data_IF_293310211991
#
_entry.id   IF_293310211991
#
_cell.length_a   1.000
_cell.length_b   1.000
_cell.length_c   1.000
_cell.angle_alpha   90.00
_cell.angle_beta   90.00
_cell.angle_gamma   90.00
#
_symmetry.space_group_name_H-M   'P 1'
#
loop_
_entity.id
_entity.type
_entity.pdbx_description
1 polymer ?
#
# COMPACT_ATOMS: atom_id res chain seq x y z
N UNK A 1 26.79 16.05 -23.91
CA UNK A 1 27.02 14.37 -24.47
C UNK A 1 26.76 14.05 -23.24
N UNK A 2 25.94 12.86 -23.07
CA UNK A 2 25.62 11.97 -21.71
C UNK A 2 26.70 11.84 -20.32
N UNK A 3 27.97 11.65 -21.87
CA UNK A 3 28.93 11.77 -20.14
C UNK A 3 28.90 13.03 -19.35
N UNK A 4 28.67 14.47 -19.79
CA UNK A 4 28.60 15.68 -19.66
C UNK A 4 27.72 16.05 -18.52
N UNK A 5 26.41 15.25 -18.93
CA UNK A 5 25.10 15.59 -17.68
C UNK A 5 25.28 14.13 -17.40
N UNK A 6 25.87 13.26 -16.87
CA UNK A 6 25.74 12.42 -15.93
C UNK A 6 27.30 13.45 -15.22
N UNK A 7 28.09 13.85 -15.36
CA UNK A 7 29.72 14.53 -14.56
C UNK A 7 28.56 15.58 -13.62
N UNK A 8 27.51 16.90 -14.33
CA UNK A 8 26.65 17.56 -14.30
C UNK A 8 26.27 17.58 -12.80
N UNK A 9 25.19 16.00 -13.27
CA UNK A 9 24.37 15.75 -12.07
C UNK A 9 24.98 15.08 -10.59
N UNK A 10 26.27 14.63 -11.18
CA UNK A 10 27.25 14.24 -10.23
C UNK A 10 27.29 15.22 -9.09
N UNK A 11 27.90 16.19 -9.32
CA UNK A 11 28.35 17.81 -9.03
C UNK A 11 27.72 18.52 -8.13
N UNK A 12 26.37 18.14 -8.46
CA UNK A 12 25.47 19.22 -7.64
C UNK A 12 24.63 18.54 -6.72
N UNK A 13 25.15 17.44 -6.16
CA UNK A 13 24.55 16.29 -5.07
C UNK A 13 23.46 16.24 -4.77
N UNK A 14 22.47 15.93 -6.69
CA UNK A 14 21.30 15.57 -6.16
C UNK A 14 20.57 14.97 -5.95
N UNK A 15 20.96 13.52 -5.93
CA UNK A 15 19.95 12.10 -5.81
C UNK A 15 21.21 11.86 -4.37
N UNK A 16 21.66 12.06 -4.18
CA UNK A 16 23.00 11.33 -3.86
C UNK A 16 24.59 12.64 -3.41
N UNK A 17 24.89 12.61 -2.05
CA UNK A 17 26.02 13.57 -1.88
C UNK A 17 27.23 12.66 -2.45
N UNK A 18 28.19 13.45 -3.41
CA UNK A 18 29.14 12.94 -3.95
C UNK A 18 30.43 12.42 -3.20
N UNK A 19 30.79 13.34 -2.30
CA UNK A 19 31.65 13.11 -1.09
C UNK A 19 31.18 11.36 -0.61
N UNK A 20 29.74 11.08 -0.30
CA UNK A 20 29.99 10.02 0.24
C UNK A 20 28.82 8.70 -0.28
N UNK A 21 28.94 9.06 -1.49
CA UNK A 21 27.65 8.14 -1.93
C UNK A 21 26.45 7.37 -1.34
N UNK A 22 26.01 8.52 -0.19
CA UNK A 22 24.68 8.27 0.43
C UNK A 22 23.75 9.34 0.13
N UNK A 23 22.32 8.87 0.24
CA UNK A 23 21.07 10.10 -0.15
C UNK A 23 21.00 11.22 1.00
N UNK A 24 21.73 11.05 2.36
CA UNK A 24 22.23 12.27 3.10
C UNK A 24 22.67 13.03 2.81
N UNK A 25 22.55 14.55 3.05
CA UNK A 25 23.12 15.61 2.63
C UNK A 25 23.18 16.03 0.65
N UNK A 26 21.99 15.14 0.04
CA UNK A 26 21.61 15.63 -1.54
C UNK A 26 20.46 16.38 -1.71
N UNK A 27 19.74 17.23 -2.42
CA UNK A 27 18.87 17.59 -2.77
C UNK A 27 17.83 17.08 -2.51
N UNK A 28 17.84 15.73 -3.25
CA UNK A 28 16.67 14.70 -2.47
C UNK A 28 15.75 14.29 -1.57
N UNK A 29 17.35 14.28 -0.46
CA UNK A 29 17.27 14.40 0.70
C UNK A 29 16.53 15.29 1.84
N UNK A 30 16.81 16.48 1.34
CA UNK A 30 16.32 17.63 1.85
C UNK A 30 14.69 17.98 1.23
N UNK A 31 14.37 17.33 -0.12
CA UNK A 31 13.23 17.65 -0.10
C UNK A 31 12.37 16.61 0.00
N UNK A 32 12.44 15.50 0.83
CA UNK A 32 11.91 14.14 0.83
C UNK A 32 10.92 14.10 2.18
N UNK A 33 10.22 14.86 1.75
CA UNK A 33 8.68 15.01 3.28
C UNK A 33 7.79 13.79 2.67
N UNK A 34 7.99 13.17 1.31
CA UNK A 34 7.32 12.39 1.09
C UNK A 34 6.37 11.33 1.94
N UNK A 35 5.27 10.99 1.89
CA UNK A 35 4.44 10.01 2.77
C UNK A 35 4.25 8.59 2.60
N UNK A 36 4.03 8.51 1.14
CA UNK A 36 4.67 7.30 -0.05
C UNK A 36 5.75 6.59 0.07
N UNK A 37 5.63 5.64 -0.48
CA UNK A 37 7.20 4.70 -1.27
C UNK A 37 6.57 5.11 -2.75
N UNK A 38 5.62 5.10 -3.03
CA UNK A 38 5.85 5.53 -4.67
C UNK A 38 5.57 7.19 -4.86
N UNK A 39 5.57 8.18 -3.33
CA UNK A 39 6.16 10.19 -3.88
C UNK A 39 7.08 10.23 -3.50
N UNK A 40 7.75 9.09 -3.24
CA UNK A 40 9.29 9.12 -3.17
C UNK A 40 9.84 8.69 -4.39
N UNK A 41 9.56 7.80 -4.57
CA UNK A 41 9.66 7.58 -6.44
C UNK A 41 9.46 8.65 -7.51
N UNK A 42 8.76 9.18 -7.41
CA UNK A 42 8.10 10.02 -8.13
C UNK A 42 9.34 11.58 -7.95
N UNK A 43 8.96 11.71 -6.40
CA UNK A 43 9.78 12.94 -6.38
C UNK A 43 11.70 12.72 -6.76
N UNK A 44 11.88 11.62 -6.95
CA UNK A 44 13.39 11.26 -7.26
C UNK A 44 13.23 11.50 -8.62
N UNK A 45 12.13 10.41 -9.67
CA UNK A 45 12.14 11.10 -10.82
C UNK A 45 12.38 12.38 -11.26
N UNK A 46 11.18 13.02 -10.55
CA UNK A 46 11.55 14.73 -11.15
C UNK A 46 12.69 15.58 -10.32
N UNK A 47 13.64 14.86 -9.37
CA UNK A 47 15.05 15.91 -10.21
C UNK A 47 15.28 15.12 -10.76
N UNK A 48 15.67 13.85 -10.81
CA UNK A 48 16.32 13.12 -11.92
C UNK A 48 16.13 13.69 -13.22
N UNK A 49 14.70 13.87 -13.82
CA UNK A 49 14.42 14.29 -15.41
C UNK A 49 13.55 15.22 -14.92
N UNK A 50 13.69 16.67 -14.47
CA UNK A 50 13.07 17.92 -14.65
C UNK A 50 12.21 18.26 -15.72
N UNK A 51 11.19 19.11 -15.71
CA UNK A 51 10.50 19.37 -17.12
C UNK A 51 10.94 20.35 -17.33
N UNK A 52 10.95 20.09 -18.68
CA UNK A 52 11.24 21.81 -19.52
C UNK A 52 10.14 22.08 -20.34
N UNK A 53 8.92 21.56 -20.21
CA UNK A 53 7.64 22.17 -21.49
C UNK A 53 6.80 22.98 -20.23
N UNK A 54 7.14 24.44 -20.47
CA UNK A 54 6.56 25.62 -20.09
C UNK A 54 5.36 25.19 -19.20
N UNK A 55 4.38 25.01 -19.94
CA UNK A 55 2.96 24.95 -19.90
C UNK A 55 2.64 23.60 -18.68
N UNK A 56 3.57 22.50 -18.57
CA UNK A 56 3.66 21.14 -17.77
C UNK A 56 4.37 22.17 -16.18
N UNK A 57 5.28 22.68 -16.55
CA UNK A 57 5.52 23.43 -15.38
C UNK A 57 4.51 24.47 -14.70
N UNK A 58 3.83 24.64 -15.13
CA UNK A 58 2.72 25.82 -14.70
C UNK A 58 1.97 25.39 -13.91
N UNK A 59 1.26 23.78 -15.16
CA UNK A 59 0.67 23.19 -14.01
C UNK A 59 0.78 22.36 -13.04
N UNK A 60 2.09 21.45 -12.72
CA UNK A 60 2.36 21.80 -11.61
C UNK A 60 2.75 22.65 -10.45
N UNK A 61 2.69 23.82 -11.07
CA UNK A 61 3.11 24.89 -9.75
C UNK A 61 1.85 25.07 -9.42
N UNK A 62 0.95 25.55 -9.95
CA UNK A 62 -0.72 25.75 -9.54
C UNK A 62 -1.16 24.78 -8.56
N UNK A 63 -0.64 23.89 -8.81
CA UNK A 63 -1.29 22.18 -8.17
C UNK A 63 -0.80 22.56 -6.36
N UNK A 64 0.67 22.64 -6.64
CA UNK A 64 1.17 23.04 -5.49
C UNK A 64 1.03 24.43 -4.95
N UNK A 65 0.45 25.67 -5.56
CA UNK A 65 -0.11 26.67 -5.06
C UNK A 65 -1.35 26.30 -4.40
N UNK A 66 -2.38 25.60 -4.79
CA UNK A 66 -3.45 25.00 -4.32
C UNK A 66 -3.45 24.97 -2.58
N UNK A 67 -2.24 23.72 -2.68
CA UNK A 67 -2.37 22.88 -1.34
C UNK A 67 -1.62 23.90 -0.69
N UNK A 68 -0.75 24.65 -0.91
CA UNK A 68 -0.18 25.35 -0.06
C UNK A 68 -1.39 26.61 0.15
N UNK A 69 -2.53 26.96 -0.68
CA UNK A 69 -3.28 28.20 0.38
C UNK A 69 -4.03 27.14 1.27
N UNK A 70 -4.19 26.44 1.20
CA UNK A 70 -5.33 25.28 1.82
C UNK A 70 -4.54 24.25 3.35
N UNK A 71 -4.48 25.00 4.05
CA UNK A 71 -3.09 24.12 4.92
C UNK A 71 -4.22 23.16 5.95
N UNK A 72 -5.54 23.20 5.93
CA UNK A 72 -6.57 22.14 6.39
C UNK A 72 -6.51 20.98 5.82
N UNK A 73 -6.84 21.07 4.46
CA UNK A 73 -7.57 20.38 3.35
C UNK A 73 -5.91 19.20 3.15
N UNK A 74 -4.88 20.35 3.37
CA UNK A 74 -3.49 19.51 2.52
C UNK A 74 -2.96 18.53 4.03
N UNK A 75 -3.22 19.31 5.27
CA UNK A 75 -3.17 18.18 6.40
C UNK A 75 -3.94 17.07 6.88
N UNK A 76 -5.02 16.83 5.46
CA UNK A 76 -6.06 15.98 6.21
C UNK A 76 -5.34 14.96 5.46
N UNK A 77 -4.93 15.20 4.07
CA UNK A 77 -4.25 14.53 3.07
C UNK A 77 -3.31 14.24 3.13
N UNK A 78 -2.27 14.78 4.03
CA UNK A 78 -1.29 14.16 4.62
C UNK A 78 -1.25 13.31 5.55
N UNK A 79 -2.54 13.33 6.16
CA UNK A 79 -2.22 11.97 7.33
C UNK A 79 -3.07 10.99 6.74
N UNK A 80 -4.15 10.88 5.90
CA UNK A 80 -4.36 10.25 4.59
C UNK A 80 -3.49 9.62 3.89
N UNK A 81 -2.44 9.95 3.75
CA UNK A 81 -1.51 8.88 2.77
C UNK A 81 -0.79 8.35 3.42
N UNK A 82 -0.38 8.66 4.68
CA UNK A 82 0.05 7.61 5.76
C UNK A 82 -0.03 5.90 6.08
N UNK A 83 -1.55 6.02 5.61
CA UNK A 83 -2.22 5.06 5.32
C UNK A 83 -2.14 4.13 4.22
N UNK A 84 -1.17 4.83 3.40
CA UNK A 84 -1.26 3.94 1.90
C UNK A 84 0.13 3.15 1.37
N UNK A 85 -0.28 2.04 1.41
CA UNK A 85 1.05 0.95 0.85
C UNK A 85 1.32 1.27 -0.31
N UNK A 86 2.48 0.46 -0.16
CA UNK A 86 3.10 0.47 -1.70
C UNK A 86 2.27 -0.08 -3.43
N UNK A 87 0.92 0.44 -3.53
CA UNK A 87 0.57 -0.39 -4.52
C UNK A 87 1.26 -0.63 -5.92
N UNK A 88 2.32 -0.19 -6.15
CA UNK A 88 2.76 -0.55 -7.33
C UNK A 88 3.80 -2.11 -6.84
N UNK A 89 4.32 -1.98 -5.68
CA UNK A 89 5.13 -3.58 -5.37
C UNK A 89 4.25 -4.49 -5.13
N UNK A 90 2.94 -4.27 -4.72
CA UNK A 90 1.62 -4.82 -4.29
C UNK A 90 1.36 -5.70 -5.51
N UNK A 91 0.81 -4.61 -6.34
CA UNK A 91 0.20 -5.19 -8.09
C UNK A 91 1.04 -5.94 -8.79
N UNK A 92 2.98 -5.86 -8.54
CA UNK A 92 3.61 -6.48 -9.10
C UNK A 92 3.77 -7.78 -8.13
N UNK A 93 3.86 -8.01 -6.95
CA UNK A 93 3.63 -9.05 -5.86
C UNK A 93 2.71 -10.65 -6.51
N UNK A 94 1.29 -9.48 -6.75
CA UNK A 94 0.22 -10.11 -7.60
C UNK A 94 0.50 -10.91 -8.55
N UNK A 95 0.46 -9.94 -9.61
CA UNK A 95 1.31 -10.33 -11.08
C UNK A 95 1.93 -11.50 -11.24
N UNK A 96 2.41 -11.62 -10.56
CA UNK A 96 4.00 -12.66 -10.33
C UNK A 96 3.63 -13.71 -9.73
N UNK A 97 2.47 -13.90 -8.96
CA UNK A 97 1.80 -14.76 -8.04
C UNK A 97 2.52 -15.37 -6.71
N UNK A 98 3.30 -14.30 -6.38
CA UNK A 98 4.19 -14.37 -5.07
C UNK A 98 3.67 -13.48 -3.78
N UNK A 99 2.34 -12.91 -3.98
CA UNK A 99 1.66 -12.56 -3.17
C UNK A 99 0.84 -13.18 -1.89
N UNK A 100 1.37 -12.90 -0.87
CA UNK A 100 0.60 -13.40 0.71
C UNK A 100 -0.27 -12.79 1.00
N UNK A 101 -1.23 -13.23 1.97
CA UNK A 101 -2.51 -12.71 2.51
C UNK A 101 -2.07 -11.26 3.09
N UNK A 102 -1.01 -11.24 3.82
CA UNK A 102 -0.63 -10.19 4.17
C UNK A 102 -0.55 -8.74 3.08
N UNK A 103 0.17 -8.98 1.99
CA UNK A 103 0.10 -8.78 0.88
C UNK A 103 -1.86 -7.81 0.12
N UNK A 104 -2.60 -8.95 -0.18
CA UNK A 104 -3.74 -8.85 -0.16
C UNK A 104 -4.31 -8.00 0.75
N UNK A 105 -3.88 -7.99 2.18
CA UNK A 105 -4.95 -6.63 3.10
C UNK A 105 -4.72 -5.54 3.19
N UNK A 106 -3.30 -5.55 2.71
CA UNK A 106 -2.41 -4.67 2.13
C UNK A 106 -2.58 -3.66 1.20
N UNK A 107 -3.35 -4.13 0.42
CA UNK A 107 -3.79 -3.71 -0.90
C UNK A 107 -5.36 -3.38 -0.55
N UNK A 108 -5.99 -3.75 -0.03
CA UNK A 108 -7.50 -3.79 0.20
C UNK A 108 -7.79 -2.93 1.36
N UNK A 109 -6.56 -2.41 2.31
CA UNK A 109 -6.73 -0.95 3.05
C UNK A 109 -6.51 -0.36 2.26
N UNK A 110 -5.53 -0.19 0.99
CA UNK A 110 -4.73 1.06 0.46
C UNK A 110 -6.18 1.31 -0.73
N UNK A 111 -6.84 0.48 -0.88
CA UNK A 111 -8.14 0.34 -2.21
C UNK A 111 -9.02 1.16 -1.28
N UNK A 112 -9.54 1.18 -0.21
CA UNK A 112 -10.05 1.35 0.68
C UNK A 112 -10.04 2.88 1.18
N UNK A 113 -8.60 3.67 0.86
CA UNK A 113 -8.12 5.02 1.59
C UNK A 113 -8.29 5.94 0.23
N UNK A 114 -8.56 4.87 -1.13
CA UNK A 114 -8.68 5.71 -2.47
C UNK A 114 -9.84 6.75 -1.97
N UNK A 115 -11.18 6.48 -1.56
CA UNK A 115 -12.22 7.21 -1.71
C UNK A 115 -12.42 8.35 -0.83
N UNK A 116 -11.33 8.26 0.39
CA UNK A 116 -11.17 9.15 1.65
C UNK A 116 -10.41 10.20 0.95
N UNK A 117 -9.17 9.69 0.48
CA UNK A 117 -8.40 10.77 -0.96
C UNK A 117 -9.07 11.66 -1.35
N UNK A 118 -10.01 10.96 -2.03
CA UNK A 118 -10.76 11.67 -3.09
C UNK A 118 -11.94 12.64 -2.61
N UNK A 119 -12.08 12.16 -1.42
CA UNK A 119 -12.93 13.26 -0.79
C UNK A 119 -12.33 14.24 -0.39
N UNK A 120 -11.12 13.95 0.54
CA UNK A 120 -10.28 15.62 0.85
C UNK A 120 -9.65 16.38 -0.60
N UNK A 121 -9.66 15.75 -1.50
CA UNK A 121 -9.09 16.17 -2.82
C UNK A 121 -10.70 17.60 -3.33
N UNK A 122 -11.84 16.54 -3.41
CA UNK A 122 -12.92 17.76 -4.04
C UNK A 122 -13.00 18.61 -2.68
N UNK A 123 -12.81 18.26 -1.57
CA UNK A 123 -12.69 19.72 -0.38
C UNK A 123 -11.78 20.81 -0.86
N UNK A 124 -10.66 20.49 -1.31
CA UNK A 124 -10.32 21.57 -2.12
C UNK A 124 -10.73 22.79 -3.07
N UNK A 125 -11.89 22.04 -3.66
CA UNK A 125 -12.72 22.98 -4.19
C UNK A 125 -11.74 23.90 -5.66
N UNK A 126 -11.18 23.02 -6.60
CA UNK A 126 -10.34 24.44 -7.50
C UNK A 126 -10.13 23.03 -8.60
N UNK A 127 -10.09 23.73 -9.50
CA UNK A 127 -10.03 23.23 -10.87
C UNK A 127 -8.71 22.24 -11.21
N UNK A 128 -7.94 23.16 -10.95
CA UNK A 128 -6.37 22.69 -11.06
C UNK A 128 -6.41 20.80 -10.51
N UNK A 129 -7.04 20.73 -9.61
CA UNK A 129 -7.16 18.72 -9.28
C UNK A 129 -7.90 18.61 -10.02
N UNK A 130 -9.08 18.88 -10.73
CA UNK A 130 -9.72 18.27 -11.16
C UNK A 130 -9.45 16.75 -11.93
N UNK A 131 -7.89 17.11 -12.90
CA UNK A 131 -7.59 15.74 -13.96
C UNK A 131 -7.09 14.57 -12.42
N UNK A 132 -6.70 14.87 -11.27
CA UNK A 132 -6.13 13.92 -10.08
C UNK A 132 -7.11 13.46 -9.61
N UNK A 133 -8.41 13.83 -9.98
CA UNK A 133 -9.89 13.81 -9.09
C UNK A 133 -10.40 12.61 -10.34
N UNK A 134 -9.68 12.94 -11.45
CA UNK A 134 -10.11 11.83 -12.69
C UNK A 134 -9.70 10.54 -12.63
N UNK A 135 -8.35 10.89 -12.58
CA UNK A 135 -7.73 9.74 -13.16
C UNK A 135 -7.23 8.48 -11.10
N UNK A 136 -7.81 9.08 -10.23
CA UNK A 136 -8.48 8.31 -9.28
C UNK A 136 -9.44 7.46 -9.41
N UNK A 137 -9.09 5.82 -9.64
CA UNK A 137 -10.00 4.88 -9.58
C UNK A 137 -9.82 3.94 -7.94
N UNK A 138 -11.03 3.84 -7.55
CA UNK A 138 -11.23 3.14 -6.26
C UNK A 138 -11.05 1.96 -6.47
N UNK A 139 -11.28 1.69 -7.39
CA UNK A 139 -11.45 0.15 -7.45
C UNK A 139 -12.98 -0.95 -6.45
N UNK A 140 -13.51 -0.41 -6.68
CA UNK A 140 -14.56 -0.72 -5.03
C UNK A 140 -15.14 -2.04 -5.11
N UNK A 141 -15.11 -2.68 -6.62
CA UNK A 141 -15.19 -4.42 -6.59
C UNK A 141 -13.86 -4.81 -6.22
N UNK A 142 -13.10 -4.69 -6.72
CA UNK A 142 -11.49 -5.31 -6.24
C UNK A 142 -11.70 -5.06 -4.59
N UNK A 143 -11.81 -3.67 -4.48
CA UNK A 143 -11.83 -3.59 -2.58
C UNK A 143 -12.46 -4.52 -1.66
N UNK A 144 -13.97 -4.36 -2.59
CA UNK A 144 -15.24 -5.67 -1.72
C UNK A 144 -14.89 -7.04 -1.84
N UNK A 145 -14.06 -7.54 -2.89
CA UNK A 145 -13.71 -8.98 -3.32
C UNK A 145 -12.56 -8.92 -2.09
N UNK A 146 -11.76 -8.48 -1.91
CA UNK A 146 -10.36 -8.66 -1.03
C UNK A 146 -11.23 -8.70 0.78
N UNK A 147 -11.98 -7.65 0.69
CA UNK A 147 -12.37 -8.00 2.00
C UNK A 147 -13.28 -8.51 2.76
N UNK A 148 -14.13 -9.29 1.66
CA UNK A 148 -15.12 -9.98 2.00
C UNK A 148 -14.72 -11.73 2.05
N UNK A 149 -12.98 -11.79 0.53
CA UNK A 149 -12.91 -13.17 1.11
C UNK A 149 -11.78 -13.30 1.86
N UNK A 150 -10.96 -12.26 2.53
CA UNK A 150 -9.66 -12.16 3.06
C UNK A 150 -9.85 -12.48 4.34
N UNK A 151 -9.38 -12.96 5.30
CA UNK A 151 -9.27 -12.47 6.79
C UNK A 151 -8.56 -11.50 7.51
N UNK A 152 -8.92 -10.58 8.05
CA UNK A 152 -8.27 -9.70 8.11
C UNK A 152 -7.17 -10.17 9.13
N UNK A 153 -7.50 -11.18 9.81
CA UNK A 153 -6.14 -12.20 10.77
C UNK A 153 -5.30 -13.17 10.31
N UNK A 154 -5.67 -13.38 8.97
CA UNK A 154 -4.53 -14.28 7.74
C UNK A 154 -3.63 -14.31 8.06
N UNK A 155 -2.71 -15.40 8.44
CA UNK A 155 -1.32 -15.45 8.65
C UNK A 155 -0.25 -14.32 6.98
N UNK A 156 0.73 -14.71 7.86
CA UNK A 156 1.76 -14.47 6.54
C UNK A 156 1.70 -15.27 5.89
N UNK A 157 2.08 -16.36 5.65
CA UNK A 157 2.14 -17.70 4.91
C UNK A 157 1.02 -18.39 4.30
N UNK A 158 0.63 -18.95 3.54
CA UNK A 158 -0.62 -20.09 2.70
C UNK A 158 -0.65 -21.30 3.67
N UNK A 159 0.45 -21.75 4.23
CA UNK A 159 0.59 -22.71 4.87
C UNK A 159 0.17 -22.88 6.10
N UNK A 160 0.10 -21.93 6.86
CA UNK A 160 -0.88 -22.15 7.62
C UNK A 160 -2.37 -22.30 7.92
N UNK A 161 -3.25 -22.02 7.09
CA UNK A 161 -4.37 -21.95 6.98
C UNK A 161 -4.69 -20.67 7.19
N UNK A 162 -6.14 -20.81 7.76
CA UNK A 162 -7.26 -20.02 8.08
C UNK A 162 -7.25 -18.37 7.18
N UNK A 163 -6.38 -18.24 6.04
CA UNK A 163 -6.72 -17.17 4.66
C UNK A 163 -8.14 -16.61 4.48
N UNK A 164 -8.86 -17.40 4.17
CA UNK A 164 -10.08 -17.18 3.34
C UNK A 164 -11.04 -16.90 4.74
N UNK A 165 -11.87 -16.17 4.84
CA UNK A 165 -13.05 -14.93 5.92
C UNK A 165 -13.95 -16.80 5.61
N UNK A 166 -14.79 -16.54 6.93
CA UNK A 166 -15.63 -17.70 7.59
C UNK A 166 -17.10 -16.76 6.68
N UNK A 167 -17.55 -17.81 6.00
CA UNK A 167 -18.67 -17.48 5.35
C UNK A 167 -18.35 -16.81 3.62
N UNK A 168 -17.44 -16.91 2.89
CA UNK A 168 -16.99 -16.49 1.67
C UNK A 168 -17.47 -17.86 1.16
N UNK A 169 -16.87 -19.05 1.07
CA UNK A 169 -17.04 -19.89 0.96
C UNK A 169 -18.07 -21.34 1.40
N UNK A 170 -18.99 -21.81 1.11
CA UNK A 170 -20.01 -22.66 1.53
C UNK A 170 -19.60 -23.21 1.62
N UNK A 171 -18.56 -24.30 0.81
CA UNK A 171 -17.74 -25.21 0.71
C UNK A 171 -16.41 -25.95 1.52
N UNK A 172 -16.28 -24.45 1.71
CA UNK A 172 -14.90 -24.49 2.48
C UNK A 172 -14.99 -24.56 4.09
N UNK A 173 -16.33 -23.78 4.04
CA UNK A 173 -16.50 -23.81 5.52
C UNK A 173 -17.45 -24.92 6.25
N UNK A 174 -18.14 -25.80 5.41
CA UNK A 174 -18.64 -27.47 5.48
C UNK A 174 -16.93 -28.16 5.53
N UNK A 175 -16.12 -28.45 4.95
CA UNK A 175 -14.92 -29.06 4.95
C UNK A 175 -14.29 -28.27 6.71
N UNK A 176 -14.20 -26.86 7.03
CA UNK A 176 -14.01 -26.66 8.19
C UNK A 176 -14.45 -27.17 9.91
N UNK A 177 -15.85 -27.01 9.10
CA UNK A 177 -16.51 -27.98 10.19
C UNK A 177 -16.43 -29.24 10.31
N UNK A 178 -16.38 -30.09 9.27
CA UNK A 178 -16.34 -31.72 9.77
C UNK A 178 -14.58 -31.40 10.15
N UNK A 179 -13.94 -31.26 9.95
CA UNK A 179 -12.30 -30.88 10.54
C UNK A 179 -12.21 -30.53 12.01
N UNK A 180 -13.34 -29.66 12.28
CA UNK A 180 -13.26 -28.88 13.77
C UNK A 180 -13.99 -30.52 14.34
N UNK A 181 -14.69 -30.98 14.18
CA UNK A 181 -15.71 -31.53 14.65
C UNK A 181 -15.07 -33.52 14.65
N UNK A 182 -14.49 -33.63 13.78
CA UNK A 182 -13.34 -34.79 13.55
C UNK A 182 -12.41 -34.26 14.93
N UNK A 183 -11.70 -33.40 15.15
CA UNK A 183 -10.46 -32.91 15.77
C UNK A 183 -11.28 -33.21 16.94
N UNK A 184 -12.20 -32.57 17.34
CA UNK A 184 -13.35 -32.53 19.08
C UNK A 184 -13.78 -33.95 19.26
N UNK A 185 -13.88 -34.61 18.06
CA UNK A 185 -14.35 -36.15 18.38
C UNK A 185 -12.87 -37.17 19.27
N UNK A 186 -11.83 -37.04 18.35
CA UNK A 186 -10.58 -37.43 18.40
C UNK A 186 -9.79 -36.98 20.24
N UNK A 187 -10.18 -35.66 20.38
CA UNK A 187 -10.05 -35.22 21.54
C UNK A 187 -10.77 -35.72 23.04
N UNK A 188 -11.99 -35.70 22.84
CA UNK A 188 -12.95 -36.71 23.55
C UNK A 188 -12.48 -37.88 23.79
N UNK A 189 -12.42 -38.70 23.02
CA UNK A 189 -12.02 -40.15 22.45
C UNK A 189 -10.54 -40.66 23.76
N UNK A 190 -9.21 -39.41 23.38
CA UNK A 190 -8.67 -39.53 24.38
C UNK A 190 -8.86 -39.20 25.93
N UNK A 191 -9.74 -38.17 25.69
CA UNK A 191 -9.95 -37.75 27.20
C UNK A 191 -10.66 -39.17 27.96
N UNK A 192 -11.36 -39.59 27.27
CA UNK A 192 -12.38 -40.57 27.85
C UNK A 192 -11.18 -41.84 27.84
N UNK A 193 -10.73 -42.12 27.50
CA UNK A 193 -9.26 -43.23 27.04
C UNK A 193 -7.97 -42.90 28.43
N UNK A 194 -8.02 -41.94 28.77
CA UNK A 194 -7.11 -41.31 29.60
C UNK A 194 -7.78 -41.73 31.28
N UNK A 195 -9.08 -41.53 31.13
CA UNK A 195 -9.70 -41.46 32.15
C UNK A 195 -10.13 -43.09 32.81
N UNK A 196 -10.18 -43.83 31.71
CA UNK A 196 -10.94 -45.34 31.52
C UNK A 196 -8.89 -46.24 31.86
N UNK A 197 -7.91 -45.33 31.88
CA UNK A 197 -6.79 -46.16 31.98
C UNK A 197 -6.12 -45.63 32.72
N UNK A 198 -6.03 -44.54 33.53
CA UNK A 198 -5.51 -43.86 34.50
C UNK A 198 -3.94 -43.42 34.09
N UNK A 199 -3.68 -43.69 33.06
CA UNK A 199 -2.18 -42.94 32.54
C UNK A 199 -2.34 -41.29 32.49
N UNK A 200 -1.43 -41.13 33.28
CA UNK A 200 -1.70 -39.47 33.54
C UNK A 200 0.53 -39.04 32.61
N UNK A 201 0.16 -39.10 31.48
CA UNK A 201 1.56 -38.42 31.01
C UNK A 201 1.72 -37.06 31.10
#
# INVERSE_FOLDING_TARGET
SAASDVYKRQSLDLLENARTGKKHGSLFWLLDETKTAMGMRLLRTWIDRPLVNQAAIMERQNIIQVFLDNFFERSDLTESLKGVYDIERLASRVSFGKANPKDLIQLGHTLAQVPVIKAILESFDDEALSRLLQELDALPELESLIRSAIDPDAPATITEGGIIRAGFDETLDKYRKVMSEGTSWIADIEAKEREASGITT
#
